data_IF_785184753954
#
_entry.id   IF_785184753954
#
_cell.length_a   1.000
_cell.length_b   1.000
_cell.length_c   1.000
_cell.angle_alpha   90.00
_cell.angle_beta   90.00
_cell.angle_gamma   90.00
#
_symmetry.space_group_name_H-M   'P 1'
#
loop_
_entity.id
_entity.type
_entity.pdbx_description
1 polymer ?
#
# COMPACT_ATOMS: atom_id res chain seq x y z
N UNK A 1 19.79 4.29 18.41
CA UNK A 1 18.83 4.74 17.47
C UNK A 1 19.28 4.53 15.75
N UNK A 2 18.38 3.50 14.88
CA UNK A 2 18.89 3.64 13.89
C UNK A 2 17.88 4.87 13.15
N UNK A 3 18.72 5.64 12.72
CA UNK A 3 18.18 6.73 11.71
C UNK A 3 17.57 6.66 10.18
N UNK A 4 16.34 6.41 9.91
CA UNK A 4 16.16 6.31 8.62
C UNK A 4 15.82 7.80 8.57
N UNK A 5 15.75 8.29 6.96
CA UNK A 5 15.76 9.47 6.51
C UNK A 5 14.25 10.06 5.98
N UNK A 6 13.22 10.12 6.70
CA UNK A 6 12.36 10.42 6.81
C UNK A 6 11.93 11.57 6.64
N UNK A 7 11.13 12.45 5.16
CA UNK A 7 10.78 13.83 4.85
C UNK A 7 9.31 13.40 4.13
N UNK A 8 8.73 13.65 5.65
CA UNK A 8 7.25 12.74 5.60
C UNK A 8 6.26 13.77 4.94
N UNK A 9 5.99 13.84 3.59
CA UNK A 9 5.18 15.26 3.05
C UNK A 9 4.19 14.87 2.83
N UNK A 10 3.02 13.98 3.20
CA UNK A 10 2.28 14.05 3.26
C UNK A 10 1.20 14.13 4.43
N UNK A 11 2.61 14.02 5.53
CA UNK A 11 1.59 14.11 7.17
C UNK A 11 1.87 15.44 7.03
N UNK A 12 3.33 16.74 6.44
CA UNK A 12 2.98 17.93 6.36
C UNK A 12 2.14 18.93 5.37
N UNK A 13 2.12 18.26 4.38
CA UNK A 13 1.34 18.71 3.38
C UNK A 13 -0.13 18.95 3.64
N UNK A 14 -0.74 17.15 3.78
CA UNK A 14 -2.09 16.90 4.09
C UNK A 14 -2.44 16.66 5.54
N UNK A 15 -2.40 17.87 6.29
CA UNK A 15 -2.94 17.79 7.71
C UNK A 15 -4.54 18.03 7.12
N UNK A 16 -5.43 16.91 7.87
CA UNK A 16 -6.86 16.72 8.06
C UNK A 16 -7.40 15.67 6.93
N UNK A 17 -6.08 14.63 6.11
CA UNK A 17 -6.76 13.98 5.12
C UNK A 17 -5.94 12.36 5.73
N UNK A 18 -5.56 12.47 7.12
CA UNK A 18 -5.02 11.24 8.10
C UNK A 18 -6.05 11.25 9.78
N UNK A 19 -5.25 10.28 10.33
CA UNK A 19 -5.48 10.45 11.73
C UNK A 19 -4.34 9.44 11.96
N UNK A 20 -3.55 10.60 12.82
CA UNK A 20 -2.42 9.77 13.87
C UNK A 20 -2.61 8.77 14.69
N UNK A 21 -1.74 7.51 14.35
CA UNK A 21 -2.23 6.44 14.89
C UNK A 21 -0.56 5.68 15.41
N UNK A 22 -0.53 5.16 16.58
CA UNK A 22 0.56 4.40 16.68
C UNK A 22 0.36 3.04 16.41
N UNK A 23 1.46 2.34 15.93
CA UNK A 23 1.05 0.87 15.96
C UNK A 23 0.58 0.38 17.52
N UNK A 24 0.14 -1.33 17.28
CA UNK A 24 -0.33 -1.59 18.44
C UNK A 24 1.37 -2.52 18.52
N UNK A 25 1.47 -2.72 20.42
CA UNK A 25 2.31 -2.84 20.41
C UNK A 25 2.78 -4.95 20.28
N UNK A 26 3.81 -5.62 19.78
CA UNK A 26 4.00 -6.88 19.32
C UNK A 26 4.53 -7.79 20.39
N UNK A 27 3.49 -8.57 21.12
CA UNK A 27 4.38 -9.56 22.33
C UNK A 27 5.63 -10.42 22.08
N UNK A 28 5.50 -10.75 20.22
CA UNK A 28 7.39 -11.68 20.19
C UNK A 28 7.26 -11.68 18.75
N UNK A 29 8.10 -9.94 18.55
CA UNK A 29 8.31 -10.24 17.03
C UNK A 29 9.54 -11.30 16.67
N UNK A 30 9.24 -11.65 15.53
CA UNK A 30 10.63 -12.90 14.34
C UNK A 30 10.17 -12.25 13.25
N UNK A 31 11.45 -12.04 12.77
CA UNK A 31 12.21 -11.39 11.33
C UNK A 31 11.58 -13.03 10.23
N UNK A 32 10.32 -13.13 9.45
CA UNK A 32 10.70 -13.73 8.65
C UNK A 32 11.11 -13.63 7.57
N UNK A 33 10.99 -12.74 6.99
CA UNK A 33 11.77 -12.05 5.73
C UNK A 33 12.23 -10.84 5.69
N UNK A 34 13.09 -10.21 4.93
CA UNK A 34 14.14 -9.35 5.19
C UNK A 34 14.28 -8.89 3.23
N UNK A 35 13.94 -7.82 2.62
CA UNK A 35 14.63 -7.37 1.29
C UNK A 35 15.30 -6.42 1.54
N UNK A 36 17.52 -7.04 1.60
CA UNK A 36 17.99 -6.30 2.17
C UNK A 36 18.55 -5.53 0.74
N UNK A 37 18.26 -5.69 -0.55
CA UNK A 37 18.15 -5.23 -2.01
C UNK A 37 17.68 -3.61 -1.91
N UNK A 38 16.09 -4.16 -1.38
CA UNK A 38 15.37 -3.58 -1.41
C UNK A 38 15.93 -1.61 -0.44
N UNK A 39 16.12 -2.47 0.63
CA UNK A 39 16.48 -1.67 1.80
C UNK A 39 17.86 -0.73 1.68
N UNK A 40 18.45 -1.41 0.66
CA UNK A 40 19.55 -0.72 0.17
C UNK A 40 19.51 0.70 -0.85
N UNK A 41 18.56 0.16 -1.80
CA UNK A 41 18.05 1.00 -2.53
C UNK A 41 17.85 2.05 -2.09
N UNK A 42 16.41 1.77 -0.74
CA UNK A 42 15.77 2.56 -0.35
C UNK A 42 16.79 3.85 0.74
N UNK A 43 18.39 3.27 0.82
CA UNK A 43 19.03 4.31 1.46
C UNK A 43 18.89 3.52 2.94
N UNK A 44 17.98 2.91 3.61
CA UNK A 44 18.29 2.53 4.97
C UNK A 44 19.62 1.94 5.26
N UNK A 45 20.04 2.34 6.82
CA UNK A 45 21.29 2.46 7.13
C UNK A 45 20.98 0.80 8.31
N UNK A 46 20.95 -0.03 7.51
CA UNK A 46 20.02 -1.11 8.39
C UNK A 46 20.99 -2.66 8.61
N UNK A 47 22.42 -2.31 7.62
CA UNK A 47 23.02 -3.50 7.06
C UNK A 47 23.80 -4.44 8.38
N UNK A 48 24.06 -3.77 9.25
CA UNK A 48 24.95 -3.87 10.74
C UNK A 48 23.75 -4.55 11.79
N UNK A 49 22.27 -4.21 11.59
CA UNK A 49 21.29 -4.57 12.58
C UNK A 49 20.72 -6.22 12.27
N UNK A 50 21.36 -7.06 13.53
CA UNK A 50 20.66 -7.88 13.77
C UNK A 50 19.27 -8.41 13.37
N UNK A 51 18.47 -9.66 13.39
CA UNK A 51 17.66 -9.97 13.35
C UNK A 51 16.31 -9.20 14.11
N UNK A 52 16.89 -9.66 15.37
CA UNK A 52 16.02 -8.89 16.80
C UNK A 52 15.82 -7.56 16.66
N UNK A 53 16.83 -6.93 15.84
CA UNK A 53 16.69 -5.18 15.77
C UNK A 53 15.68 -5.36 15.05
N UNK A 54 16.04 -5.87 13.85
CA UNK A 54 15.04 -5.96 12.51
C UNK A 54 13.47 -5.96 12.67
N UNK A 55 13.50 -6.99 13.60
CA UNK A 55 11.98 -7.64 14.43
C UNK A 55 11.58 -6.69 14.88
N UNK A 56 11.93 -6.02 16.05
CA UNK A 56 11.38 -4.64 17.09
C UNK A 56 11.30 -3.44 15.55
N UNK A 57 11.95 -3.44 14.57
CA UNK A 57 11.80 -1.98 13.93
C UNK A 57 10.46 -2.27 13.46
N UNK A 58 10.86 -3.58 12.28
CA UNK A 58 9.06 -3.72 10.95
C UNK A 58 8.08 -4.04 12.18
N UNK A 59 8.10 -4.51 13.41
CA UNK A 59 6.76 -4.50 14.02
C UNK A 59 5.81 -3.60 14.57
N UNK A 60 7.03 -2.72 14.61
CA UNK A 60 6.52 -1.25 14.95
C UNK A 60 6.76 -1.05 16.55
N UNK A 61 7.84 -1.98 17.27
CA UNK A 61 7.94 -2.24 18.73
C UNK A 61 9.12 -1.08 18.97
N UNK A 62 10.11 -0.44 18.42
CA UNK A 62 11.01 0.18 18.05
C UNK A 62 11.25 0.90 16.90
N UNK A 63 10.14 2.33 16.61
CA UNK A 63 10.51 3.48 15.60
C UNK A 63 11.53 4.04 15.52
N UNK A 64 11.81 4.09 14.19
CA UNK A 64 13.21 4.59 14.44
C UNK A 64 12.57 6.32 14.61
N UNK A 65 13.83 7.39 15.12
CA UNK A 65 13.69 8.95 14.80
C UNK A 65 13.18 9.03 13.44
N UNK A 66 11.85 10.67 13.59
CA UNK A 66 11.44 10.87 12.74
C UNK A 66 10.23 10.10 11.99
N UNK A 67 9.68 9.12 12.71
CA UNK A 67 8.71 8.35 11.89
C UNK A 67 7.50 8.99 12.60
N UNK A 68 5.97 8.84 11.83
CA UNK A 68 5.10 9.94 11.94
C UNK A 68 4.49 8.54 11.55
N UNK A 69 3.77 7.54 12.05
CA UNK A 69 2.52 6.90 12.26
C UNK A 69 1.10 7.46 11.91
N UNK A 70 0.70 7.00 10.71
CA UNK A 70 -0.55 7.82 10.24
C UNK A 70 -1.35 6.71 9.49
N UNK A 71 -2.91 6.59 9.92
CA UNK A 71 -3.66 6.07 9.13
C UNK A 71 -4.17 6.79 7.66
N UNK A 72 -4.27 6.73 6.68
CA UNK A 72 -5.01 7.34 5.26
C UNK A 72 -6.29 6.72 5.24
N UNK A 73 -7.43 8.62 5.34
CA UNK A 73 -8.49 7.85 4.85
C UNK A 73 -8.52 7.97 3.22
N UNK A 74 -9.92 7.02 2.81
CA UNK A 74 -10.55 6.86 1.55
C UNK A 74 -11.43 6.17 1.55
N UNK A 75 -12.23 5.89 0.38
CA UNK A 75 -13.77 5.27 0.10
C UNK A 75 -13.44 4.19 -1.03
N UNK A 76 -14.04 3.80 -1.05
CA UNK A 76 -14.21 2.56 -2.39
C UNK A 76 -15.42 2.09 -2.98
N UNK A 77 -15.56 2.16 -4.18
CA UNK A 77 -16.75 1.21 -4.79
C UNK A 77 -16.45 -0.34 -4.80
N UNK A 78 -17.14 -0.84 -3.92
CA UNK A 78 -16.86 -2.54 -3.57
C UNK A 78 -18.17 -3.18 -4.19
N UNK A 79 -17.95 -3.95 -4.56
CA UNK A 79 -19.43 -5.15 -5.24
C UNK A 79 -20.42 -4.08 -5.62
N UNK A 80 -19.97 -3.05 -6.67
CA UNK A 80 -21.10 -2.07 -6.86
C UNK A 80 -21.40 -1.09 -6.46
N UNK A 81 -21.54 -0.97 -5.07
CA UNK A 81 -21.80 -0.27 -4.14
C UNK A 81 -20.83 0.69 -3.66
N UNK A 82 -20.98 1.96 -3.19
CA UNK A 82 -20.06 2.73 -2.81
C UNK A 82 -20.15 2.80 -1.39
N UNK A 83 -18.70 2.61 -0.71
CA UNK A 83 -18.59 2.77 1.02
C UNK A 83 -17.44 4.05 0.82
N UNK A 84 -18.19 4.80 1.42
CA UNK A 84 -17.78 6.39 1.79
C UNK A 84 -16.88 6.10 2.75
N UNK A 85 -16.76 5.35 3.71
CA UNK A 85 -16.00 5.36 4.87
C UNK A 85 -14.52 3.69 4.93
N UNK A 86 -14.12 3.59 4.34
CA UNK A 86 -12.95 2.50 4.39
C UNK A 86 -12.04 3.19 4.99
N UNK A 87 -10.71 3.52 4.65
CA UNK A 87 -9.63 3.61 5.15
C UNK A 87 -8.55 2.54 5.74
N UNK A 88 -7.48 3.15 6.31
CA UNK A 88 -6.38 2.17 6.65
C UNK A 88 -6.63 1.56 7.94
N UNK A 89 -7.73 0.69 7.88
CA UNK A 89 -8.01 0.20 8.72
C UNK A 89 -7.31 -1.35 9.49
N UNK A 90 -6.25 -1.42 8.92
CA UNK A 90 -4.89 -2.31 9.45
C UNK A 90 -3.76 -1.68 8.67
N UNK A 91 -3.32 -0.41 8.25
CA UNK A 91 -2.42 -0.23 7.88
C UNK A 91 -1.95 0.84 8.16
N UNK A 92 -0.77 1.40 8.22
CA UNK A 92 0.01 2.94 8.71
C UNK A 92 1.30 3.23 7.98
N UNK A 93 0.73 4.43 7.24
CA UNK A 93 2.02 4.87 6.62
C UNK A 93 3.23 5.38 7.81
N UNK A 94 4.32 5.14 7.94
CA UNK A 94 5.43 5.12 8.88
C UNK A 94 6.06 6.44 8.57
N UNK A 95 6.20 6.97 7.23
CA UNK A 95 6.68 7.60 6.59
C UNK A 95 7.30 7.80 5.09
N UNK A 96 7.60 8.41 4.78
CA UNK A 96 8.23 8.62 3.30
C UNK A 96 9.62 8.82 3.34
N UNK A 97 10.39 8.18 2.75
CA UNK A 97 12.19 8.28 2.21
C UNK A 97 12.53 8.76 0.63
N UNK A 98 13.85 9.18 0.43
CA UNK A 98 14.01 9.32 -0.67
C UNK A 98 14.84 8.37 -1.11
N UNK A 99 14.71 7.63 -2.07
CA UNK A 99 14.93 6.19 -2.88
C UNK A 99 16.64 6.79 -3.29
N UNK A 100 17.79 5.96 -3.75
CA UNK A 100 18.80 6.13 -4.39
C UNK A 100 18.87 6.80 -5.85
N UNK A 101 17.80 6.83 -6.70
CA UNK A 101 17.00 7.55 -7.67
C UNK A 101 16.54 8.88 -7.58
N UNK A 102 16.43 9.35 -6.18
CA UNK A 102 15.95 10.81 -5.91
C UNK A 102 14.36 10.77 -5.85
N UNK A 103 13.82 9.26 -5.93
CA UNK A 103 12.24 9.19 -6.13
C UNK A 103 12.01 9.09 -4.24
N UNK A 104 10.81 9.90 -4.15
CA UNK A 104 9.85 9.61 -2.93
C UNK A 104 9.38 8.10 -2.85
N UNK A 105 9.53 7.71 -1.74
CA UNK A 105 8.72 6.26 -1.23
C UNK A 105 8.14 6.28 0.27
N UNK A 106 7.18 5.63 -0.02
CA UNK A 106 6.18 5.37 1.10
C UNK A 106 6.75 3.74 1.88
N UNK A 107 6.84 4.03 2.94
CA UNK A 107 7.13 2.91 3.96
C UNK A 107 5.99 2.61 4.97
N UNK A 108 4.62 1.59 4.29
CA UNK A 108 3.60 1.32 5.38
C UNK A 108 3.87 0.24 6.16
N UNK A 109 3.47 -0.27 7.36
CA UNK A 109 3.42 -1.44 7.98
C UNK A 109 1.97 -1.55 7.91
N UNK A 110 1.26 -3.38 7.49
CA UNK A 110 0.26 -4.17 7.15
C UNK A 110 -0.07 -4.90 7.90
N UNK A 111 -1.25 -4.83 8.82
CA UNK A 111 -1.22 -5.81 9.95
C UNK A 111 -0.64 -5.41 11.48
N UNK A 112 -0.62 -3.97 11.19
CA UNK A 112 0.11 -3.20 12.45
C UNK A 112 -0.82 -3.41 14.10
N UNK A 113 -2.47 -3.25 13.64
CA UNK A 113 -3.55 -3.49 14.96
C UNK A 113 -4.02 -2.42 14.21
N UNK A 114 -4.90 -1.81 15.50
CA UNK A 114 -6.30 -1.29 14.80
C UNK A 114 -6.16 0.26 14.84
N UNK A 115 -6.82 0.87 14.03
CA UNK A 115 -6.96 2.59 13.41
C UNK A 115 -7.87 2.86 13.81
N UNK A 116 -8.05 4.34 13.60
CA UNK A 116 -9.62 4.77 13.36
C UNK A 116 -10.34 4.53 12.16
N UNK A 117 -10.16 3.68 11.40
CA UNK A 117 -10.61 3.10 10.10
C UNK A 117 -10.76 1.55 10.52
N UNK A 118 -10.28 0.94 11.29
CA UNK A 118 -10.72 -1.00 11.43
C UNK A 118 -11.86 -0.73 11.64
N UNK A 119 -13.18 -0.32 11.94
CA UNK A 119 -14.52 -0.58 12.26
C UNK A 119 -14.61 -1.49 13.20
N UNK A 120 -14.89 -2.62 12.94
CA UNK A 120 -15.00 -3.95 13.54
C UNK A 120 -14.33 -4.41 13.48
N UNK A 121 -12.73 -4.29 12.58
CA UNK A 121 -12.02 -5.51 12.59
C UNK A 121 -10.51 -5.13 13.63
N UNK A 122 -9.84 -5.77 13.89
CA UNK A 122 -8.98 -6.46 14.77
C UNK A 122 -7.70 -5.80 14.27
N UNK A 123 -7.58 -5.05 13.17
CA UNK A 123 -6.60 -4.38 12.52
C UNK A 123 -5.50 -5.22 12.00
N UNK A 124 -5.40 -7.06 12.52
CA UNK A 124 -4.47 -7.59 12.22
C UNK A 124 -3.90 -8.26 11.23
N UNK A 125 -3.27 -9.05 10.49
CA UNK A 125 -2.80 -10.08 9.58
C UNK A 125 -2.36 -11.20 10.05
N UNK A 126 -2.35 -12.52 9.53
CA UNK A 126 -2.83 -13.18 9.17
C UNK A 126 -0.91 -13.50 8.20
N UNK A 127 -0.53 -14.67 8.66
CA UNK A 127 1.04 -14.99 7.92
C UNK A 127 1.04 -15.11 6.64
N UNK A 128 0.29 -16.26 6.33
CA UNK A 128 -0.04 -16.35 5.05
C UNK A 128 -0.46 -15.60 3.83
N UNK A 129 -1.41 -14.79 3.71
CA UNK A 129 -1.90 -13.50 3.38
C UNK A 129 -0.31 -12.22 3.28
N UNK A 130 0.50 -12.28 4.25
CA UNK A 130 1.50 -11.51 4.09
C UNK A 130 2.31 -12.08 3.14
N UNK A 131 3.10 -13.43 3.40
CA UNK A 131 3.92 -13.49 2.34
C UNK A 131 3.54 -13.92 1.01
N UNK A 132 1.99 -14.06 0.65
CA UNK A 132 1.88 -13.99 -0.56
C UNK A 132 1.67 -12.73 -1.72
N UNK A 133 1.73 -11.42 -0.39
CA UNK A 133 2.38 -9.82 -1.21
C UNK A 133 3.82 -10.36 -1.29
N UNK A 134 4.40 -10.51 -0.33
CA UNK A 134 5.80 -10.80 -0.83
C UNK A 134 6.27 -11.33 -2.14
N UNK A 135 5.58 -12.87 -2.36
CA UNK A 135 6.17 -13.33 -3.26
C UNK A 135 5.61 -13.40 -4.50
N UNK A 136 3.93 -12.63 -4.61
CA UNK A 136 3.74 -11.85 -5.97
C UNK A 136 3.99 -11.13 -6.10
N UNK A 137 4.47 -9.87 -4.78
CA UNK A 137 5.05 -8.40 -5.77
C UNK A 137 6.12 -8.41 -5.92
N UNK A 138 6.65 -9.40 -5.57
CA UNK A 138 8.35 -9.44 -5.55
C UNK A 138 8.55 -10.28 -7.65
N UNK A 139 7.59 -11.68 -7.21
CA UNK A 139 6.95 -11.92 -8.80
C UNK A 139 6.97 -10.92 -10.10
N UNK A 140 5.92 -9.86 -9.73
CA UNK A 140 5.23 -8.89 -10.44
C UNK A 140 6.36 -7.75 -10.49
N UNK A 141 7.22 -7.22 -9.50
CA UNK A 141 8.63 -7.08 -10.13
C UNK A 141 9.48 -7.34 -10.53
N UNK A 142 9.91 -8.36 -10.67
CA UNK A 142 10.94 -9.25 -11.37
C UNK A 142 10.22 -9.58 -13.53
N UNK A 143 8.95 -9.37 -12.88
CA UNK A 143 8.54 -9.45 -14.59
C UNK A 143 8.33 -7.84 -15.32
N UNK A 144 9.10 -6.44 -14.35
CA UNK A 144 8.82 -5.30 -14.80
C UNK A 144 7.52 -4.71 -14.73
N UNK A 145 6.49 -5.31 -13.44
CA UNK A 145 5.25 -5.13 -13.62
C UNK A 145 5.23 -3.92 -12.66
N UNK A 146 4.41 -2.52 -12.65
CA UNK A 146 4.99 -1.54 -11.70
C UNK A 146 3.79 -2.17 -10.41
N UNK A 147 4.55 -2.48 -8.93
CA UNK A 147 3.85 -3.12 -8.16
C UNK A 147 4.61 -2.75 -6.59
N UNK A 148 3.90 -2.61 -5.49
CA UNK A 148 4.20 -2.19 -4.30
C UNK A 148 5.09 -3.16 -3.54
N UNK A 149 6.69 -2.96 -3.03
CA UNK A 149 7.24 -4.30 -2.59
C UNK A 149 7.31 -4.38 -1.44
N UNK A 150 7.77 -5.27 -1.03
CA UNK A 150 8.15 -6.13 0.26
C UNK A 150 8.90 -5.85 0.44
N UNK A 151 9.15 -4.80 2.07
CA UNK A 151 10.47 -4.56 2.58
C UNK A 151 11.37 -5.72 3.47
N UNK A 152 9.92 -6.25 4.36
CA UNK A 152 9.77 -6.97 5.51
C UNK A 152 8.67 -7.53 6.11
N UNK A 153 8.72 -8.76 6.41
CA UNK A 153 7.95 -9.81 7.47
C UNK A 153 8.27 -9.98 8.47
N UNK A 154 7.15 -9.69 9.47
CA UNK A 154 7.39 -10.31 11.18
C UNK A 154 6.17 -10.57 11.32
N UNK A 155 6.23 -11.91 12.26
CA UNK A 155 5.06 -12.83 13.07
C UNK A 155 4.95 -11.76 14.44
N UNK A 156 4.05 -11.81 14.83
CA UNK A 156 3.81 -11.17 16.10
C UNK A 156 4.20 -12.15 17.38
N UNK A 157 3.87 -13.42 17.04
CA UNK A 157 3.93 -14.20 18.37
C UNK A 157 2.38 -14.16 18.83
N UNK A 158 1.50 -13.32 18.13
CA UNK A 158 -0.31 -13.32 18.46
C UNK A 158 -0.80 -14.25 17.34
N UNK A 159 -2.16 -15.02 18.12
CA UNK A 159 -3.06 -15.79 17.07
C UNK A 159 -4.32 -14.50 16.64
N UNK A 160 -4.44 -14.47 15.18
CA UNK A 160 -5.27 -13.93 15.08
C UNK A 160 -6.17 -14.40 14.37
N UNK A 161 -7.50 -14.29 14.90
CA UNK A 161 -8.84 -15.23 15.31
C UNK A 161 -9.39 -14.95 13.15
N UNK A 162 -9.59 -15.95 12.60
CA UNK A 162 -10.78 -15.77 11.63
C UNK A 162 -11.52 -17.16 11.14
N UNK A 163 -11.78 -17.71 10.66
CA UNK A 163 -12.61 -19.20 10.54
C UNK A 163 -11.47 -19.71 12.14
N UNK A 164 -10.41 -20.09 12.03
CA UNK A 164 -9.77 -20.68 13.05
C UNK A 164 -8.51 -19.77 13.47
N UNK A 165 -8.05 -19.80 14.61
CA UNK A 165 -6.76 -19.40 14.85
C UNK A 165 -5.34 -19.50 13.65
N UNK A 166 -4.97 -18.22 13.13
CA UNK A 166 -3.68 -18.31 12.78
C UNK A 166 -2.87 -17.06 12.74
N UNK A 167 -1.05 -17.94 12.94
CA UNK A 167 0.13 -16.72 13.29
C UNK A 167 0.00 -15.45 12.74
N UNK A 168 -0.05 -14.46 13.54
CA UNK A 168 -0.13 -13.18 13.08
C UNK A 168 1.18 -12.65 12.63
N UNK A 169 1.15 -11.67 11.98
CA UNK A 169 2.10 -11.27 11.29
C UNK A 169 2.00 -9.52 11.03
N UNK A 170 3.02 -9.00 10.60
CA UNK A 170 3.14 -7.75 9.91
C UNK A 170 4.18 -7.56 9.03
N UNK A 171 3.39 -6.82 7.65
CA UNK A 171 4.10 -6.30 6.35
C UNK A 171 4.71 -5.23 6.25
N UNK A 172 5.68 -4.76 6.11
CA UNK A 172 6.34 -3.43 5.89
C UNK A 172 6.47 -3.69 4.14
N UNK A 173 5.78 -2.57 3.91
CA UNK A 173 5.11 -2.36 2.07
C UNK A 173 6.05 -1.38 1.87
N UNK A 174 6.32 -1.50 0.58
CA UNK A 174 6.83 0.18 -0.03
C UNK A 174 6.14 0.16 -1.35
N UNK A 175 5.86 1.21 -1.58
CA UNK A 175 5.71 2.20 -2.41
C UNK A 175 5.76 3.51 -3.38
N UNK A 176 5.41 3.74 -4.39
CA UNK A 176 5.92 5.39 -4.89
C UNK A 176 4.98 6.29 -4.18
N UNK A 177 3.74 5.62 -4.02
CA UNK A 177 2.75 6.29 -2.71
C UNK A 177 1.71 5.69 -2.36
N UNK A 178 0.86 5.30 -1.47
CA UNK A 178 -0.69 4.92 -0.84
C UNK A 178 -1.53 5.67 -1.07
N UNK A 179 -1.46 6.92 -2.29
CA UNK A 179 -2.67 7.37 -2.52
C UNK A 179 -3.39 7.13 -3.64
N UNK A 180 -4.76 6.62 -3.28
CA UNK A 180 -5.60 5.66 -4.10
C UNK A 180 -6.45 6.74 -4.53
N UNK A 181 -6.94 6.14 -5.85
CA UNK A 181 -8.54 6.76 -6.41
C UNK A 181 -9.78 7.24 -5.06
N UNK A 182 -9.70 6.07 -4.53
CA UNK A 182 -10.88 5.92 -3.42
C UNK A 182 -10.55 7.15 -2.00
N UNK A 183 -8.93 7.67 -2.39
CA UNK A 183 -8.99 8.66 -1.41
C UNK A 183 -9.78 9.96 -1.79
N UNK A 184 -9.57 10.18 -3.06
CA UNK A 184 -10.01 11.16 -3.95
C UNK A 184 -11.65 11.41 -3.88
N UNK A 185 -12.27 10.05 -3.89
CA UNK A 185 -13.86 9.68 -3.48
C UNK A 185 -14.06 9.76 -1.87
N UNK A 186 -13.04 9.63 -1.03
CA UNK A 186 -13.01 10.17 0.45
C UNK A 186 -13.41 11.80 0.36
N UNK A 187 -12.68 12.56 0.10
CA UNK A 187 -12.49 13.69 0.23
C UNK A 187 -13.75 14.39 -0.57
N UNK A 188 -13.76 13.80 -1.66
CA UNK A 188 -15.44 14.43 -2.40
C UNK A 188 -16.75 14.42 -2.04
N UNK A 189 -17.02 13.23 -1.10
CA UNK A 189 -18.04 12.76 -0.20
C UNK A 189 -17.82 14.03 1.59
N UNK A 190 -17.19 13.89 1.66
CA UNK A 190 -16.75 14.18 3.34
C UNK A 190 -16.40 15.25 3.43
N UNK A 191 -15.43 16.18 2.19
CA UNK A 191 -14.49 16.90 2.55
C UNK A 191 -15.12 18.10 1.71
N UNK A 192 -14.20 18.70 1.18
CA UNK A 192 -14.57 20.61 0.19
C UNK A 192 -13.81 20.14 -1.29
N UNK A 193 -14.72 21.07 -1.97
CA UNK A 193 -13.60 21.03 -3.36
C UNK A 193 -12.41 21.88 -2.86
N UNK A 194 -11.86 22.06 -2.53
CA UNK A 194 -10.77 22.82 -1.72
C UNK A 194 -10.14 21.86 -1.65
N UNK A 195 -10.43 20.91 -0.82
CA UNK A 195 -10.10 19.27 -0.08
C UNK A 195 -9.14 18.92 -1.81
N UNK A 196 -10.19 18.25 -2.02
CA UNK A 196 -10.12 17.16 -3.43
C UNK A 196 -9.05 18.13 -4.62
N UNK A 197 -8.96 19.47 -4.54
CA UNK A 197 -7.84 20.55 -5.01
C UNK A 197 -6.50 20.27 -4.67
N UNK A 198 -6.65 20.40 -3.33
CA UNK A 198 -5.30 20.27 -2.26
C UNK A 198 -4.30 18.96 -2.73
N UNK A 199 -5.39 18.09 -2.79
CA UNK A 199 -4.76 16.63 -2.83
C UNK A 199 -4.35 16.56 -4.35
N UNK A 200 -5.21 16.95 -5.07
CA UNK A 200 -4.67 16.71 -6.78
C UNK A 200 -3.46 17.73 -6.77
N UNK A 201 -3.32 18.93 -6.25
CA UNK A 201 -2.54 19.40 -7.04
C UNK A 201 -0.36 19.06 -6.16
N UNK A 202 -1.17 18.06 -4.45
CA UNK A 202 -0.48 16.93 -3.66
C UNK A 202 0.48 15.91 -4.44
N UNK A 203 -1.06 15.31 -5.30
CA UNK A 203 -0.54 14.30 -6.40
C UNK A 203 0.03 14.68 -7.59
N UNK A 204 -0.48 15.83 -7.93
CA UNK A 204 0.40 16.17 -9.47
C UNK A 204 2.15 16.46 -9.12
N UNK A 205 1.84 17.28 -8.21
CA UNK A 205 3.68 17.47 -7.86
C UNK A 205 4.26 16.40 -7.62
N UNK A 206 4.23 15.32 -6.85
CA UNK A 206 4.22 13.95 -6.57
C UNK A 206 4.64 13.51 -7.73
N UNK A 207 3.64 13.19 -8.97
CA UNK A 207 3.38 12.04 -9.81
C UNK A 207 3.73 12.13 -10.66
N UNK A 208 3.41 13.59 -11.56
CA UNK A 208 2.92 14.38 -12.58
C UNK A 208 3.58 15.81 -12.68
N UNK A 209 4.99 16.16 -12.22
CA UNK A 209 5.26 16.80 -11.79
C UNK A 209 5.00 18.13 -13.32
N UNK A 210 5.23 17.31 -14.48
CA UNK A 210 5.06 17.90 -15.95
C UNK A 210 4.01 18.39 -16.14
N UNK A 211 2.94 18.42 -15.43
CA UNK A 211 1.70 19.02 -15.45
C UNK A 211 1.33 19.98 -14.59
N UNK A 212 2.16 20.58 -13.21
CA UNK A 212 2.24 21.47 -13.08
C UNK A 212 2.15 23.14 -13.48
N UNK A 213 2.74 23.03 -14.83
CA UNK A 213 2.47 24.44 -15.32
C UNK A 213 1.24 23.96 -16.74
N UNK A 214 0.86 23.01 -16.62
CA UNK A 214 0.06 22.97 -17.74
C UNK A 214 -1.43 24.09 -17.33
N UNK A 215 -1.73 24.31 -18.36
CA UNK A 215 -3.14 25.30 -18.48
C UNK A 215 -4.46 24.46 -17.92
N UNK A 216 -4.75 23.07 -18.41
CA UNK A 216 -6.04 21.85 -17.42
C UNK A 216 -5.36 20.94 -17.19
N UNK A 217 -4.00 21.44 -15.55
CA UNK A 217 -3.46 20.09 -15.31
C UNK A 217 -4.16 19.28 -14.48
N UNK A 218 -5.63 19.59 -14.10
CA UNK A 218 -6.26 18.45 -13.39
C UNK A 218 -6.76 17.76 -14.09
N UNK A 219 -7.44 17.94 -15.57
CA UNK A 219 -7.84 17.09 -16.77
C UNK A 219 -6.67 16.17 -17.02
N UNK A 220 -5.32 16.83 -16.99
CA UNK A 220 -4.31 16.21 -17.53
C UNK A 220 -4.37 15.10 -16.61
N UNK A 221 -4.25 15.41 -15.14
CA UNK A 221 -4.18 14.58 -14.04
C UNK A 221 -4.90 13.46 -13.92
N UNK A 222 -6.43 13.65 -14.39
CA UNK A 222 -7.37 12.79 -14.31
C UNK A 222 -7.22 12.25 -15.71
N UNK A 223 -6.57 11.87 -16.56
CA UNK A 223 -6.32 11.53 -17.84
C UNK A 223 -4.59 10.54 -17.53
N UNK A 224 -3.15 11.14 -17.54
CA UNK A 224 -2.87 10.69 -16.63
C UNK A 224 -3.11 9.51 -15.91
N UNK A 225 -4.01 9.65 -14.50
CA UNK A 225 -3.83 8.71 -13.74
C UNK A 225 -4.88 6.94 -15.16
N UNK A 226 -5.64 7.41 -15.65
CA UNK A 226 -6.35 6.60 -16.63
C UNK A 226 -5.99 5.64 -17.41
N UNK A 227 -4.35 6.53 -17.96
CA UNK A 227 -3.83 6.00 -18.81
C UNK A 227 -2.64 5.20 -17.93
N UNK A 228 -2.11 5.06 -16.61
CA UNK A 228 -1.08 4.18 -15.80
C UNK A 228 -2.24 2.91 -15.41
N UNK A 229 -3.43 3.53 -15.05
CA UNK A 229 -3.85 1.95 -15.09
C UNK A 229 -4.63 1.51 -15.98
N UNK A 230 -4.70 1.50 -17.36
CA UNK A 230 -4.82 1.55 -18.51
C UNK A 230 -3.56 0.22 -18.38
N UNK A 231 -2.59 1.47 -18.74
CA UNK A 231 -1.17 0.43 -19.10
C UNK A 231 -0.68 -1.06 -18.00
N UNK A 232 -0.90 -0.45 -16.85
CA UNK A 232 -1.12 -2.00 -15.81
C UNK A 232 -1.84 -3.05 -15.89
N UNK A 233 -2.81 -2.60 -16.14
CA UNK A 233 -3.72 -3.92 -16.68
C UNK A 233 -3.65 -4.65 -17.75
N UNK A 234 -3.09 -4.33 -18.70
CA UNK A 234 -2.67 -4.47 -20.16
C UNK A 234 -1.49 -5.24 -19.94
N UNK A 235 -0.30 -4.95 -18.75
CA UNK A 235 0.59 -5.48 -18.42
C UNK A 235 0.19 -7.21 -17.70
N UNK A 236 -0.81 -6.77 -16.65
CA UNK A 236 -1.19 -8.00 -16.13
C UNK A 236 -1.94 -8.97 -17.02
N UNK A 237 -2.95 -8.43 -18.00
CA UNK A 237 -2.93 -9.52 -19.21
C UNK A 237 -2.30 -10.00 -20.15
N UNK A 238 -0.95 -9.59 -20.26
CA UNK A 238 0.16 -10.57 -20.69
C UNK A 238 0.58 -11.57 -20.07
N UNK A 239 0.63 -11.40 -18.59
CA UNK A 239 1.35 -12.00 -17.69
C UNK A 239 0.03 -13.45 -17.69
N UNK A 240 -1.28 -12.83 -18.01
CA UNK A 240 -2.19 -14.17 -17.62
C UNK A 240 -2.51 -13.33 -15.90
N UNK A 241 -2.07 -12.35 -15.22
CA UNK A 241 -2.41 -11.95 -13.92
C UNK A 241 -4.00 -11.60 -13.70
N UNK A 242 -4.82 -11.67 -12.59
CA UNK A 242 -5.75 -11.56 -12.26
C UNK A 242 -5.52 -11.09 -10.57
N UNK A 243 -5.71 -9.82 -10.56
CA UNK A 243 -5.86 -9.38 -8.69
C UNK A 243 -7.84 -9.71 -8.21
N UNK A 244 -8.70 -9.68 -9.48
CA UNK A 244 -9.63 -10.30 -8.31
C UNK A 244 -10.22 -9.33 -7.46
N UNK A 245 -9.77 -7.87 -7.26
CA UNK A 245 -10.62 -7.38 -6.54
C UNK A 245 -10.33 -5.55 -6.81
N UNK A 246 -10.30 -5.46 -7.75
CA UNK A 246 -10.03 -4.15 -8.43
C UNK A 246 -10.76 -3.02 -8.56
N UNK A 247 -11.17 -2.62 -7.19
CA UNK A 247 -11.90 -1.41 -6.47
C UNK A 247 -11.32 -0.50 -6.41
N UNK A 248 -11.72 0.99 -6.02
CA UNK A 248 -11.13 2.28 -6.15
C UNK A 248 -10.32 2.01 -4.84
N UNK A 249 -10.51 1.61 -4.31
CA UNK A 249 -9.48 1.44 -2.99
C UNK A 249 -7.94 0.84 -3.21
N UNK A 250 -8.03 0.06 -4.12
CA UNK A 250 -7.41 -1.02 -4.58
C UNK A 250 -6.70 -0.36 -6.32
N UNK A 251 -6.91 1.02 -6.02
CA UNK A 251 -6.79 1.49 -7.18
C UNK A 251 -5.25 2.34 -7.15
N UNK A 252 -3.96 2.84 -6.88
CA UNK A 252 -3.36 3.43 -6.84
C UNK A 252 -2.91 4.34 -7.81
N UNK A 253 -2.59 5.75 -7.51
CA UNK A 253 -2.41 7.02 -8.09
C UNK A 253 -1.40 6.75 -9.00
N UNK A 254 0.14 6.12 -8.33
CA UNK A 254 1.11 6.22 -9.41
C UNK A 254 1.04 5.06 -10.34
N UNK A 255 0.03 4.22 -10.65
CA UNK A 255 -0.33 3.22 -11.36
C UNK A 255 0.33 1.80 -10.86
N UNK A 256 0.67 1.57 -9.83
CA UNK A 256 1.15 0.47 -8.87
C UNK A 256 0.43 -0.87 -8.37
N UNK A 257 0.47 -2.18 -9.07
CA UNK A 257 -0.50 -3.40 -8.57
C UNK A 257 -0.23 -3.34 -6.53
N UNK A 258 -1.38 -3.38 -6.15
CA UNK A 258 -1.88 -2.85 -4.48
C UNK A 258 -2.01 -4.00 -3.86
N UNK A 259 -2.48 -4.71 -2.82
CA UNK A 259 -3.13 -5.44 -2.11
C UNK A 259 -3.47 -6.70 -2.75
N UNK A 260 -2.39 -7.73 -2.97
CA UNK A 260 -2.60 -8.90 -3.28
C UNK A 260 -3.65 -9.45 -2.56
N UNK A 261 -4.75 -9.92 -2.74
CA UNK A 261 -5.81 -10.81 -1.94
C UNK A 261 -6.13 -12.04 -2.68
N UNK A 262 -7.08 -12.16 -2.88
CA UNK A 262 -7.46 -13.21 -4.22
C UNK A 262 -6.92 -12.98 -5.35
N UNK A 263 -6.22 -12.58 -5.74
CA UNK A 263 -5.00 -13.13 -6.93
C UNK A 263 -4.48 -14.02 -7.64
N UNK A 264 -4.64 -14.02 -8.60
CA UNK A 264 -4.39 -15.45 -9.17
C UNK A 264 -3.70 -15.08 -10.83
N UNK A 265 -2.80 -16.23 -11.08
CA UNK A 265 -2.29 -16.54 -12.42
C UNK A 265 -3.28 -17.48 -12.99
N UNK A 266 -3.24 -16.87 -14.74
CA UNK A 266 -4.24 -18.31 -15.05
C UNK A 266 -3.14 -19.35 -15.41
N UNK A 267 -3.43 -20.27 -16.02
CA UNK A 267 -3.11 -22.04 -15.61
C UNK A 267 -2.29 -21.56 -17.61
N UNK A 268 -3.91 -20.83 -18.30
CA UNK A 268 -3.22 -21.41 -19.28
C UNK A 268 -4.25 -20.27 -20.36
N UNK A 269 -3.52 -19.69 -21.25
CA UNK A 269 -4.13 -18.57 -21.64
C UNK A 269 -4.78 -18.93 -23.19
N UNK A 270 -5.92 -19.03 -22.74
CA UNK A 270 -7.32 -19.17 -23.97
C UNK A 270 -7.44 -17.83 -25.04
N UNK A 271 -7.81 -17.65 -25.77
CA UNK A 271 -8.35 -16.52 -26.38
C UNK A 271 -9.69 -16.64 -26.13
N UNK A 272 -10.32 -17.84 -26.63
CA UNK A 272 -12.06 -18.11 -25.82
C UNK A 272 -12.73 -17.61 -24.49
N UNK A 273 -11.53 -17.44 -23.53
CA UNK A 273 -11.96 -17.51 -22.14
C UNK A 273 -12.39 -16.24 -22.09
N UNK A 274 -13.52 -15.14 -21.85
CA UNK A 274 -14.24 -14.26 -21.66
C UNK A 274 -13.78 -14.17 -19.98
N UNK A 275 -12.64 -13.33 -19.61
CA UNK A 275 -12.13 -13.33 -18.30
C UNK A 275 -12.84 -12.86 -16.91
N UNK A 276 -14.35 -12.47 -17.36
CA UNK A 276 -15.40 -11.78 -16.77
C UNK A 276 -16.36 -13.28 -15.63
N UNK A 277 -16.47 -14.57 -16.84
CA UNK A 277 -17.21 -15.43 -16.75
C UNK A 277 -16.94 -16.59 -15.78
N UNK A 278 -15.48 -17.21 -14.98
CA UNK A 278 -14.93 -17.42 -14.33
C UNK A 278 -14.02 -17.36 -13.28
N UNK A 279 -14.31 -15.56 -12.88
CA UNK A 279 -14.19 -15.23 -11.16
C UNK A 279 -15.17 -15.44 -10.68
N UNK A 280 -16.69 -15.41 -11.24
CA UNK A 280 -18.06 -15.70 -10.66
C UNK A 280 -18.32 -17.36 -9.96
N UNK A 281 -17.44 -18.13 -10.66
CA UNK A 281 -17.87 -19.79 -9.98
C UNK A 281 -17.07 -19.80 -9.18
N UNK A 282 -16.00 -19.92 -8.75
CA UNK A 282 -15.45 -19.76 -7.57
C UNK A 282 -15.12 -18.66 -6.65
N UNK A 283 -15.90 -18.12 -6.09
CA UNK A 283 -16.40 -17.31 -4.88
C UNK A 283 -17.83 -17.83 -4.09
#
# INVERSE_FOLDING_TARGET
MTAIPFDNTYARELAGFYASCPPAPVPAPVLLFFNRDLAEALRLDLADQDDEALAALFSGNALPDGAQPIAQAYAGHQFGQFNPQLGDGRALLIGEVIDRQGRRRDIAFKGSGRTPFSRRGDGKAAVGPMLREVLVGEAMHALGIPTTRALAVVSTGEAVWRERALPGAILTRVADSHLRVGTFQYFAAHGSPESVRRLADYAIARHYPELMQAENRYLGFLRGVAERQAALIAQWMHVGFIHGVMNTDNMGIPGETIDYGPCAFMEARSEERRVGKECRSRW
#
